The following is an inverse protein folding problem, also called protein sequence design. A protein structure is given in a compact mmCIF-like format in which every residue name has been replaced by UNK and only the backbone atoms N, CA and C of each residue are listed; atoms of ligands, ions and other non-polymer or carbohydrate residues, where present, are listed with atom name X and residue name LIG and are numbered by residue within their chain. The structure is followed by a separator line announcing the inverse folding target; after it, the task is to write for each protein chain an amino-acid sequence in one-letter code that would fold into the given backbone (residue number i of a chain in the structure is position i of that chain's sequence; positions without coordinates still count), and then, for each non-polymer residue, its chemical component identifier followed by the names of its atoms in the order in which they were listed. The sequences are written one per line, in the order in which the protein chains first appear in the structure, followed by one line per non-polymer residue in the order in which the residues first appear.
data_IF_995657639781
#
_entry.id   IF_995657639781
#
_cell.length_a   1.000
_cell.length_b   1.000
_cell.length_c   1.000
_cell.angle_alpha   90.00
_cell.angle_beta   90.00
_cell.angle_gamma   90.00
#
_symmetry.space_group_name_H-M   'P 1'
#
loop_
_entity.id
_entity.type
_entity.pdbx_description
1 polymer ?
#
# COMPACT_ATOMS: atom_id res chain seq x y z
N UNK A 1 -38.94 9.49 -6.47
CA UNK A 1 -38.83 8.60 -5.58
C UNK A 1 -37.40 8.98 -4.73
N UNK A 2 -38.00 9.48 -2.87
CA UNK A 2 -36.67 9.62 -2.42
C UNK A 2 -35.93 7.99 -1.88
N UNK A 3 -34.90 8.29 -1.70
CA UNK A 3 -33.95 7.27 -1.42
C UNK A 3 -33.66 7.54 0.10
N UNK A 4 -34.50 7.25 0.99
CA UNK A 4 -34.09 7.71 2.59
C UNK A 4 -32.43 7.43 2.90
N UNK A 5 -32.05 6.34 2.23
CA UNK A 5 -30.48 5.79 2.81
C UNK A 5 -29.72 6.70 2.23
N UNK A 6 -29.96 7.48 0.60
CA UNK A 6 -28.85 8.78 0.03
C UNK A 6 -29.43 10.22 1.15
N UNK A 7 -30.53 10.37 1.64
CA UNK A 7 -30.93 11.60 2.51
C UNK A 7 -29.79 11.60 3.49
N UNK A 8 -30.30 9.82 4.13
CA UNK A 8 -29.02 9.39 5.54
C UNK A 8 -27.76 10.21 5.24
N UNK A 9 -27.75 9.33 4.03
CA UNK A 9 -26.17 9.84 4.02
C UNK A 9 -25.24 10.92 3.37
N UNK A 10 -26.20 11.94 2.97
CA UNK A 10 -25.91 13.29 2.65
C UNK A 10 -26.37 14.24 4.32
N UNK A 11 -27.21 14.26 5.06
CA UNK A 11 -27.74 14.22 6.25
C UNK A 11 -25.81 14.29 7.51
N UNK A 12 -26.02 12.98 7.35
CA UNK A 12 -24.39 12.69 8.12
C UNK A 12 -23.14 13.33 7.60
N UNK A 13 -22.93 13.61 6.39
CA UNK A 13 -21.49 14.07 5.65
C UNK A 13 -22.00 15.49 5.96
N UNK A 14 -23.07 16.04 6.23
CA UNK A 14 -23.57 17.12 6.57
C UNK A 14 -23.19 17.56 7.97
N UNK A 15 -23.29 16.48 8.99
CA UNK A 15 -22.92 16.96 10.87
C UNK A 15 -21.52 17.16 11.11
N UNK A 16 -20.91 17.54 9.86
CA UNK A 16 -19.04 17.66 10.19
C UNK A 16 -18.41 17.47 10.74
N UNK A 17 -18.21 15.81 10.23
CA UNK A 17 -17.32 14.89 10.61
C UNK A 17 -15.94 15.16 10.41
N UNK A 18 -14.94 14.99 10.68
CA UNK A 18 -13.38 15.64 10.97
C UNK A 18 -12.46 14.61 10.48
N UNK A 19 -13.04 13.63 10.14
CA UNK A 19 -11.59 12.80 9.77
C UNK A 19 -12.13 11.89 8.39
N UNK A 20 -11.09 11.69 7.36
CA UNK A 20 -11.12 10.99 6.09
C UNK A 20 -12.16 9.39 6.01
N UNK A 21 -11.20 8.43 7.42
CA UNK A 21 -12.26 7.79 7.98
C UNK A 21 -13.75 7.42 8.06
N UNK A 22 -14.00 8.77 8.59
CA UNK A 22 -15.33 8.50 9.16
C UNK A 22 -16.19 8.82 7.80
N UNK A 23 -15.63 9.61 6.84
CA UNK A 23 -16.79 10.08 5.41
C UNK A 23 -16.17 8.84 4.79
N UNK A 24 -15.50 8.32 4.60
CA UNK A 24 -15.31 6.56 3.77
C UNK A 24 -16.39 5.41 4.35
N UNK A 25 -16.31 5.87 5.90
CA UNK A 25 -17.36 4.82 6.56
C UNK A 25 -19.11 5.25 6.33
N UNK A 26 -19.21 6.82 6.48
CA UNK A 26 -20.94 6.88 6.00
C UNK A 26 -20.64 6.27 4.59
N UNK A 27 -19.90 6.52 3.17
CA UNK A 27 -19.90 6.07 1.92
C UNK A 27 -19.98 4.88 1.96
N UNK A 28 -19.41 3.85 2.28
CA UNK A 28 -19.26 2.45 3.24
C UNK A 28 -20.34 2.17 3.13
N UNK A 29 -21.43 2.50 4.34
CA UNK A 29 -22.55 2.10 4.48
C UNK A 29 -23.92 2.37 3.42
N UNK A 30 -23.61 3.49 2.52
CA UNK A 30 -24.25 3.41 1.07
C UNK A 30 -24.31 2.51 0.46
N UNK A 31 -22.69 2.16 0.39
CA UNK A 31 -22.11 1.46 -0.91
C UNK A 31 -23.03 0.06 -0.51
N UNK A 32 -22.71 -0.19 0.45
CA UNK A 32 -23.91 -2.02 1.12
C UNK A 32 -24.93 -2.06 0.85
N UNK A 33 -26.11 -0.51 0.81
CA UNK A 33 -27.35 -0.96 0.52
C UNK A 33 -26.96 -1.21 -1.05
N UNK A 34 -26.51 -0.60 -1.62
CA UNK A 34 -26.49 -0.23 -2.79
C UNK A 34 -26.01 -1.64 -3.75
N UNK A 35 -25.30 -2.44 -2.69
CA UNK A 35 -24.45 -3.48 -3.24
C UNK A 35 -25.59 -4.02 -3.55
N UNK A 36 -25.91 -4.68 -1.92
CA UNK A 36 -27.63 -5.84 -1.27
C UNK A 36 -28.51 -5.69 -2.53
N UNK A 37 -29.04 -4.22 -2.91
CA UNK A 37 -29.79 -4.18 -3.80
C UNK A 37 -29.60 -4.15 -4.99
N UNK A 38 -28.75 -4.82 -5.73
CA UNK A 38 -28.42 -4.71 -6.74
C UNK A 38 -28.01 -3.54 -7.85
N UNK A 39 -28.12 -2.44 -6.96
CA UNK A 39 -27.85 -1.21 -7.88
C UNK A 39 -26.03 -0.99 -8.64
N UNK A 40 -25.88 -1.65 -9.21
CA UNK A 40 -24.16 -1.18 -9.82
C UNK A 40 -23.87 -0.14 -10.41
N UNK A 41 -24.80 0.64 -10.89
CA UNK A 41 -24.61 1.85 -11.53
C UNK A 41 -24.97 3.04 -10.19
N UNK A 42 -25.88 2.94 -9.56
CA UNK A 42 -25.87 4.18 -8.09
C UNK A 42 -24.54 3.44 -7.33
N UNK A 43 -24.04 2.14 -7.18
CA UNK A 43 -22.93 1.74 -6.72
C UNK A 43 -21.83 2.53 -7.16
N UNK A 44 -21.47 2.71 -8.36
CA UNK A 44 -20.28 3.47 -9.37
C UNK A 44 -20.23 4.86 -9.37
N UNK A 45 -21.51 5.17 -8.92
CA UNK A 45 -21.89 6.73 -9.38
C UNK A 45 -21.29 7.06 -7.23
N UNK A 46 -21.54 6.69 -6.22
CA UNK A 46 -21.46 6.73 -5.13
C UNK A 46 -20.06 6.49 -4.40
N UNK A 47 -19.34 5.43 -5.37
CA UNK A 47 -18.16 5.04 -4.86
C UNK A 47 -17.47 5.99 -6.24
N UNK A 48 -17.63 7.04 -6.67
CA UNK A 48 -16.93 7.98 -7.14
C UNK A 48 -16.98 9.38 -6.76
N UNK A 49 -18.52 9.46 -6.25
CA UNK A 49 -18.23 10.53 -4.95
C UNK A 49 -18.09 10.81 -3.90
N UNK A 50 -17.85 9.39 -3.73
CA UNK A 50 -16.55 8.97 -2.03
C UNK A 50 -15.49 9.89 -3.03
N UNK A 51 -14.57 9.16 -3.51
CA UNK A 51 -13.51 9.50 -4.23
C UNK A 51 -13.31 10.61 -4.03
N UNK A 52 -14.27 11.88 -4.95
CA UNK A 52 -13.72 12.94 -4.91
C UNK A 52 -14.44 13.39 -3.71
N UNK A 53 -15.24 13.14 -2.56
CA UNK A 53 -15.35 13.94 -1.58
C UNK A 53 -13.95 14.45 -0.49
N UNK A 54 -13.52 12.88 -0.48
CA UNK A 54 -12.55 12.47 0.27
C UNK A 54 -11.06 13.48 -0.15
N UNK A 55 -11.06 13.38 -1.33
CA UNK A 55 -10.00 14.34 -2.28
C UNK A 55 -10.21 15.18 -2.04
N UNK A 56 -11.29 16.06 -2.08
CA UNK A 56 -11.82 17.48 -1.72
C UNK A 56 -11.30 17.66 -0.22
N UNK A 57 -12.08 17.11 0.52
CA UNK A 57 -12.32 17.74 2.07
C UNK A 57 -11.07 17.08 2.84
N UNK A 58 -9.94 16.37 2.43
CA UNK A 58 -9.00 15.85 3.16
C UNK A 58 -7.59 15.71 1.79
N UNK A 59 -7.33 16.40 1.24
CA UNK A 59 -6.02 16.40 0.32
C UNK A 59 -4.84 15.33 0.51
N UNK A 60 -4.48 14.97 1.90
CA UNK A 60 -3.54 14.03 2.70
C UNK A 60 -4.28 12.86 2.51
N UNK A 61 -5.65 12.48 2.66
CA UNK A 61 -5.77 11.23 2.96
C UNK A 61 -5.81 10.13 2.39
N UNK A 62 -5.28 8.83 2.79
CA UNK A 62 -5.00 8.23 2.08
C UNK A 62 -5.45 6.60 3.05
N UNK A 63 -6.52 6.14 1.91
CA UNK A 63 -7.37 4.72 2.53
C UNK A 63 -6.02 3.69 2.81
N UNK A 64 -5.52 3.55 3.96
CA UNK A 64 -4.61 2.72 3.94
C UNK A 64 -4.86 1.53 3.80
N UNK A 65 -6.04 0.75 3.93
CA UNK A 65 -6.66 -0.43 4.08
C UNK A 65 -7.29 -0.60 2.62
N UNK A 66 -7.28 0.32 2.02
CA UNK A 66 -7.43 0.02 0.53
C UNK A 66 -8.46 -0.68 0.62
N UNK A 67 -10.01 -0.35 1.52
CA UNK A 67 -11.14 -0.36 1.11
C UNK A 67 -12.14 -0.16 0.13
N UNK A 68 -11.85 1.17 -0.33
CA UNK A 68 -12.70 2.00 -1.59
C UNK A 68 -12.44 0.56 -2.86
N UNK A 69 -11.11 1.24 -3.25
CA UNK A 69 -10.85 0.78 -4.42
C UNK A 69 -10.96 -1.10 -4.32
N UNK A 70 -10.64 -1.79 -2.99
CA UNK A 70 -10.35 -3.14 -3.39
C UNK A 70 -12.63 -3.43 -3.46
N UNK A 71 -12.97 -3.00 -3.08
CA UNK A 71 -14.95 -3.29 -3.00
C UNK A 71 -15.48 -2.60 -4.31
N UNK A 72 -14.78 -1.57 -4.51
CA UNK A 72 -15.59 -1.00 -6.16
C UNK A 72 -15.11 -2.13 -6.94
N UNK A 73 -13.55 -2.28 -7.49
CA UNK A 73 -13.67 -3.45 -8.14
C UNK A 73 -14.22 -4.34 -8.20
N UNK A 74 -14.07 -5.25 -6.42
CA UNK A 74 -14.86 -6.38 -6.35
C UNK A 74 -16.82 -6.23 -7.12
N UNK A 75 -17.35 -5.05 -6.80
CA UNK A 75 -18.68 -5.24 -7.19
C UNK A 75 -18.66 -4.28 -8.81
N UNK A 76 -17.55 -4.12 -9.60
CA UNK A 76 -17.41 -4.38 -10.73
C UNK A 76 -17.76 -5.64 -11.50
N UNK A 77 -16.62 -6.79 -10.74
CA UNK A 77 -17.66 -7.99 -11.66
C UNK A 77 -18.43 -8.84 -10.75
N UNK A 78 -19.16 -8.44 -9.56
CA UNK A 78 -20.04 -8.90 -8.96
C UNK A 78 -21.83 -8.66 -9.09
N UNK A 79 -21.73 -7.06 -9.43
CA UNK A 79 -22.89 -6.92 -9.42
C UNK A 79 -22.76 -6.68 -11.63
N UNK A 80 -22.15 -6.03 -12.18
CA UNK A 80 -21.78 -5.66 -13.26
C UNK A 80 -21.34 -6.27 -14.71
N UNK A 81 -20.31 -7.18 -14.01
CA UNK A 81 -19.89 -8.57 -14.92
C UNK A 81 -18.68 -7.84 -15.53
N UNK A 82 -18.04 -6.56 -15.45
CA UNK A 82 -17.18 -5.94 -16.70
C UNK A 82 -15.63 -6.22 -15.49
N UNK A 83 -15.05 -6.82 -16.22
CA UNK A 83 -13.44 -7.10 -15.84
C UNK A 83 -12.37 -5.61 -16.53
N UNK A 84 -12.88 -5.13 -17.22
CA UNK A 84 -12.66 -4.17 -17.83
C UNK A 84 -12.52 -2.66 -17.09
N UNK A 85 -13.90 -2.66 -16.43
CA UNK A 85 -13.98 -1.52 -15.27
C UNK A 85 -13.27 -1.93 -14.42
N UNK A 86 -13.37 -3.21 -13.89
CA UNK A 86 -12.93 -3.94 -12.77
C UNK A 86 -11.32 -3.30 -12.45
N UNK A 87 -10.68 -3.50 -13.52
CA UNK A 87 -9.19 -3.48 -13.69
C UNK A 87 -8.73 -1.99 -14.09
N UNK A 88 -10.12 -1.25 -14.65
CA UNK A 88 -9.50 0.32 -14.22
C UNK A 88 -9.85 0.80 -12.67
N UNK A 89 -10.69 0.67 -12.60
CA UNK A 89 -10.80 1.40 -10.64
C UNK A 89 -9.12 0.83 -10.18
N UNK A 90 -8.71 -0.19 -10.34
CA UNK A 90 -7.23 -0.66 -9.31
C UNK A 90 -6.14 0.60 -10.58
N UNK A 91 -6.31 0.59 -11.85
CA UNK A 91 -5.10 1.67 -12.75
C UNK A 91 -5.76 2.72 -12.18
N UNK A 92 -6.82 3.24 -12.05
CA UNK A 92 -6.78 4.80 -11.55
C UNK A 92 -6.08 5.25 -10.15
N UNK A 93 -5.88 4.12 -9.57
CA UNK A 93 -5.22 4.59 -8.18
C UNK A 93 -4.05 4.04 -7.97
N UNK A 94 -3.40 3.15 -8.89
CA UNK A 94 -2.25 2.51 -9.16
C UNK A 94 -1.04 3.37 -10.09
N UNK A 95 -1.89 4.15 -11.22
CA UNK A 95 -1.12 4.29 -12.43
C UNK A 95 -0.29 5.61 -12.01
N UNK A 96 1.00 6.26 -12.15
CA UNK A 96 1.54 7.57 -12.09
C UNK A 96 0.73 7.83 -13.54
N UNK A 97 0.33 9.63 -13.64
CA UNK A 97 0.36 9.72 -14.70
C UNK A 97 1.17 10.80 -14.89
N UNK A 98 1.78 10.32 -16.09
CA UNK A 98 3.46 10.60 -16.22
C UNK A 98 2.87 11.70 -17.78
N UNK A 99 3.21 12.95 -17.33
CA UNK A 99 3.09 13.92 -18.68
C UNK A 99 4.83 13.73 -19.33
N UNK A 100 5.27 13.63 -20.53
CA UNK A 100 6.54 13.26 -21.06
C UNK A 100 7.28 15.10 -20.94
N UNK A 101 6.68 15.77 -19.89
CA UNK A 101 7.19 17.43 -19.21
C UNK A 101 8.05 17.74 -18.19
N UNK A 102 9.25 18.23 -19.12
CA UNK A 102 10.44 18.30 -18.08
C UNK A 102 10.47 19.05 -16.86
N UNK A 103 10.97 18.10 -16.05
CA UNK A 103 10.94 18.54 -14.62
C UNK A 103 11.59 19.84 -14.11
N UNK A 104 10.82 20.54 -14.29
CA UNK A 104 11.34 21.85 -13.47
C UNK A 104 10.48 21.87 -12.42
N UNK A 105 11.01 22.10 -11.07
CA UNK A 105 10.92 21.80 -9.91
C UNK A 105 9.98 22.78 -9.73
N UNK A 106 9.00 21.84 -9.41
CA UNK A 106 7.94 21.96 -7.97
C UNK A 106 6.91 20.73 -7.90
N UNK A 107 7.24 20.21 -6.17
CA UNK A 107 6.69 18.60 -6.25
C UNK A 107 5.17 18.85 -6.46
N UNK A 108 4.57 18.12 -8.06
CA UNK A 108 3.15 17.82 -7.94
C UNK A 108 3.09 17.44 -9.57
N UNK A 109 3.96 16.19 -9.70
CA UNK A 109 3.06 15.10 -10.71
C UNK A 109 2.50 14.09 -10.33
N UNK A 110 0.98 14.68 -10.76
CA UNK A 110 0.08 13.68 -10.19
C UNK A 110 0.25 12.25 -10.69
N UNK A 111 1.04 11.55 -9.77
CA UNK A 111 -0.05 10.15 -9.81
C UNK A 111 -0.84 9.43 -8.81
N UNK A 112 -1.76 8.28 -9.04
CA UNK A 112 -2.52 7.99 -8.81
C UNK A 112 -2.51 8.30 -7.13
N UNK A 113 -3.69 7.74 -6.41
CA UNK A 113 -3.46 7.82 -4.85
C UNK A 113 -2.47 7.26 -4.22
N UNK A 114 -2.00 5.86 -4.62
CA UNK A 114 -1.40 4.71 -4.37
C UNK A 114 0.13 4.38 -5.08
N UNK A 115 0.09 5.19 -5.99
CA UNK A 115 1.19 5.12 -7.17
C UNK A 115 2.55 4.51 -6.44
N UNK A 116 2.72 5.11 -5.07
CA UNK A 116 3.86 4.88 -4.37
C UNK A 116 3.53 3.86 -2.96
N UNK A 117 2.39 3.32 -3.09
CA UNK A 117 2.00 2.32 -2.05
C UNK A 117 2.45 1.20 -2.30
N UNK A 118 3.05 0.12 -1.77
CA UNK A 118 3.49 -0.92 -2.08
C UNK A 118 2.04 -2.21 -1.79
N UNK A 119 1.85 -2.01 -1.30
CA UNK A 119 0.30 -2.92 -0.82
C UNK A 119 -0.49 -2.57 -1.68
N UNK A 120 -1.03 -1.25 -2.11
CA UNK A 120 -2.34 -1.31 -3.28
C UNK A 120 -1.81 -1.67 -4.34
N UNK A 121 -0.66 -2.50 -5.24
CA UNK A 121 -0.08 -2.67 -6.47
C UNK A 121 0.55 -4.13 -6.02
N UNK A 122 0.64 -4.68 -4.84
CA UNK A 122 0.48 -5.84 -4.15
C UNK A 122 -1.22 -6.32 -4.74
N UNK A 123 -1.98 -5.79 -3.70
CA UNK A 123 -3.95 -6.06 -3.98
C UNK A 123 -3.91 -6.20 -5.33
N UNK A 124 -3.55 -4.83 -6.50
CA UNK A 124 -3.70 -5.34 -7.70
C UNK A 124 -3.42 -6.12 -8.04
N UNK A 125 -2.45 -6.41 -8.12
CA UNK A 125 -1.81 -7.74 -8.67
C UNK A 125 -2.72 -9.43 -8.36
N UNK A 126 -2.89 -9.44 -6.90
CA UNK A 126 -3.78 -10.13 -6.06
C UNK A 126 -4.77 -10.35 -7.16
N UNK A 127 -5.52 -9.56 -7.15
CA UNK A 127 -6.91 -8.89 -7.79
C UNK A 127 -7.05 -9.72 -9.30
N UNK A 128 -5.46 -9.22 -10.25
CA UNK A 128 -5.46 -9.76 -11.38
C UNK A 128 -5.32 -10.97 -11.49
N UNK A 129 -4.47 -11.67 -10.42
CA UNK A 129 -4.33 -13.17 -10.52
C UNK A 129 -5.59 -13.85 -10.17
N UNK A 130 -6.15 -13.33 -8.53
CA UNK A 130 -6.61 -14.44 -8.06
C UNK A 130 -7.94 -14.32 -8.59
N UNK A 131 -8.73 -13.20 -8.77
CA UNK A 131 -10.00 -12.85 -8.98
C UNK A 131 -10.24 -13.11 -10.76
N UNK A 132 -9.18 -12.64 -11.81
CA UNK A 132 -9.47 -12.33 -13.34
C UNK A 132 -8.35 -13.65 -13.64
N UNK A 133 -7.76 -14.47 -12.88
CA UNK A 133 -7.03 -15.82 -13.48
C UNK A 133 -5.71 -14.95 -14.69
N UNK A 134 -5.64 -13.66 -14.37
CA UNK A 134 -4.15 -13.07 -15.09
C UNK A 134 -3.19 -12.89 -14.43
N UNK A 135 -2.69 -14.27 -14.42
CA UNK A 135 -1.10 -14.41 -13.74
C UNK A 135 -0.02 -13.10 -14.32
N UNK A 136 -0.06 -13.54 -16.17
CA UNK A 136 0.80 -12.25 -16.96
C UNK A 136 0.73 -10.83 -16.82
N UNK A 137 -0.46 -10.20 -16.32
CA UNK A 137 -0.79 -9.35 -16.10
C UNK A 137 -0.26 -8.69 -14.61
N UNK A 138 -0.86 -9.88 -13.67
CA UNK A 138 -0.02 -9.49 -12.21
C UNK A 138 1.72 -9.30 -12.18
N UNK A 139 2.36 -10.26 -12.91
CA UNK A 139 3.44 -10.50 -13.40
C UNK A 139 4.39 -8.78 -13.54
N UNK A 140 3.19 -8.23 -14.60
CA UNK A 140 2.90 -6.77 -15.38
C UNK A 140 3.20 -5.72 -13.99
N UNK A 141 2.46 -6.11 -13.14
CA UNK A 141 2.29 -5.10 -12.23
C UNK A 141 3.55 -5.23 -11.38
N UNK A 142 4.09 -6.34 -10.68
CA UNK A 142 5.38 -6.52 -10.23
C UNK A 142 6.63 -6.13 -11.04
N UNK A 143 6.75 -6.49 -12.29
CA UNK A 143 8.09 -5.59 -12.90
C UNK A 143 7.68 -4.30 -12.89
N UNK A 144 6.48 -3.83 -13.23
CA UNK A 144 6.56 -2.53 -13.15
C UNK A 144 7.05 -1.62 -11.90
N UNK A 145 6.50 -2.28 -10.89
CA UNK A 145 6.73 -1.29 -9.47
C UNK A 145 7.82 -1.93 -9.07
N UNK A 146 8.69 -2.87 -9.28
CA UNK A 146 10.07 -3.30 -8.69
C UNK A 146 10.98 -2.38 -9.71
N UNK A 147 11.00 -1.65 -11.10
CA UNK A 147 11.80 -0.80 -11.29
C UNK A 147 11.49 0.79 -10.70
N UNK A 148 10.69 0.79 -9.93
CA UNK A 148 10.33 1.99 -9.16
C UNK A 148 11.50 2.67 -8.20
N UNK A 149 12.33 3.57 -7.70
CA UNK A 149 13.46 3.77 -6.48
C UNK A 149 12.54 3.76 -4.95
N UNK A 150 10.89 4.42 -4.85
CA UNK A 150 10.92 4.54 -4.15
C UNK A 150 9.97 4.01 -3.66
N UNK A 151 9.56 2.96 -3.21
CA UNK A 151 7.95 2.30 -2.71
C UNK A 151 7.78 2.32 -1.21
N UNK A 152 6.48 3.21 -0.69
CA UNK A 152 6.07 3.35 0.92
C UNK A 152 5.25 1.94 1.03
N UNK A 153 5.66 1.27 2.67
CA UNK A 153 4.67 0.78 2.86
C UNK A 153 3.55 1.08 3.61
N UNK A 154 2.22 0.78 3.63
CA UNK A 154 0.76 1.67 4.12
C UNK A 154 0.90 1.68 5.76
N UNK A 155 1.90 0.08 5.76
CA UNK A 155 1.66 -0.15 7.22
C UNK A 155 2.29 0.29 8.39
N UNK A 156 3.89 0.79 7.80
CA UNK A 156 5.26 1.11 7.96
C UNK A 156 5.14 3.04 8.89
N UNK A 157 4.78 2.72 10.20
CA UNK A 157 5.70 4.03 10.59
C UNK A 157 7.17 4.67 10.20
N UNK A 158 7.42 5.20 10.02
CA UNK A 158 8.87 5.74 9.37
C UNK A 158 10.07 5.16 10.29
N UNK A 159 10.87 3.98 9.71
CA UNK A 159 11.68 3.44 10.39
C UNK A 159 11.49 2.20 11.07
N UNK A 160 10.13 1.83 10.92
CA UNK A 160 9.23 0.98 11.97
C UNK A 160 9.21 -0.38 11.59
N UNK A 161 8.69 -0.06 10.21
CA UNK A 161 7.95 -1.62 9.28
C UNK A 161 8.39 -1.79 8.08
N UNK A 162 8.07 -2.83 7.32
CA UNK A 162 9.29 -3.40 6.20
C UNK A 162 9.06 -2.39 4.96
N UNK A 163 10.16 -2.43 4.27
CA UNK A 163 10.22 -1.31 2.87
C UNK A 163 9.26 -1.46 2.30
N UNK A 164 8.92 -1.04 2.06
CA UNK A 164 7.59 -0.69 0.34
C UNK A 164 8.02 -1.76 -0.48
N UNK A 165 9.19 -1.80 -0.98
CA UNK A 165 10.30 -2.22 -1.95
C UNK A 165 10.39 -3.97 -1.16
N UNK A 166 10.72 -4.61 -0.05
CA UNK A 166 10.29 -5.88 0.47
C UNK A 166 9.07 -6.17 0.28
N UNK A 167 8.15 -5.54 1.14
CA UNK A 167 6.34 -6.03 0.61
C UNK A 167 6.67 -6.23 -0.98
N UNK A 168 6.54 -5.59 -1.75
CA UNK A 168 6.43 -6.24 -3.36
C UNK A 168 6.98 -7.23 -3.98
N UNK A 169 8.31 -7.73 -3.25
CA UNK A 169 9.54 -8.48 -3.95
C UNK A 169 9.02 -9.67 -3.14
N UNK A 170 8.31 -9.97 -1.55
CA UNK A 170 7.73 -10.86 -1.05
C UNK A 170 6.47 -11.58 -1.68
N UNK A 171 6.03 -10.67 -2.56
CA UNK A 171 4.17 -10.70 -2.95
C UNK A 171 5.00 -11.05 -4.41
N UNK A 172 6.01 -10.59 -4.98
CA UNK A 172 6.40 -11.09 -6.13
C UNK A 172 6.50 -12.60 -6.28
N UNK A 173 7.34 -12.80 -5.65
CA UNK A 173 8.34 -14.17 -5.11
C UNK A 173 6.83 -15.52 -4.91
N UNK A 174 6.12 -15.16 -3.85
CA UNK A 174 4.90 -15.75 -3.80
C UNK A 174 3.54 -16.03 -4.97
N UNK A 175 3.69 -15.33 -5.61
CA UNK A 175 2.99 -15.24 -7.14
C UNK A 175 3.74 -16.26 -7.90
N UNK A 176 4.80 -16.34 -8.10
CA UNK A 176 5.68 -17.52 -8.71
C UNK A 176 5.66 -18.32 -8.49
N UNK A 177 5.58 -18.64 -7.20
CA UNK A 177 5.50 -19.59 -6.30
C UNK A 177 4.53 -20.87 -6.28
N UNK A 178 3.47 -19.76 -6.45
CA UNK A 178 1.85 -20.66 -6.43
C UNK A 178 1.22 -20.43 -8.04
N UNK A 179 1.60 -19.55 -8.68
CA UNK A 179 1.26 -19.54 -9.92
C UNK A 179 2.15 -19.72 -10.95
N UNK A 180 3.37 -20.01 -10.92
CA UNK A 180 4.96 -19.64 -11.70
C UNK A 180 4.98 -21.04 -12.35
N UNK A 181 6.00 -21.24 -12.60
CA UNK A 181 6.86 -22.49 -13.28
C UNK A 181 7.84 -22.22 -12.30
N UNK A 182 9.14 -23.56 -12.60
CA UNK A 182 10.41 -23.23 -11.89
C UNK A 182 11.34 -22.29 -12.24
N UNK A 183 10.94 -22.18 -13.76
CA UNK A 183 12.20 -20.97 -14.37
C UNK A 183 11.52 -19.20 -14.16
N UNK A 184 10.05 -19.37 -14.22
CA UNK A 184 10.11 -17.78 -13.58
C UNK A 184 9.77 -17.94 -12.31
N UNK A 185 9.81 -18.61 -11.56
CA UNK A 185 10.47 -18.35 -10.10
C UNK A 185 11.95 -18.45 -10.12
N UNK A 186 12.81 -18.87 -10.64
CA UNK A 186 14.54 -19.03 -10.30
C UNK A 186 14.51 -17.37 -11.47
N UNK A 187 13.60 -16.75 -11.98
CA UNK A 187 14.15 -15.59 -12.75
C UNK A 187 13.81 -14.69 -11.73
N UNK A 188 12.26 -14.49 -11.06
CA UNK A 188 12.16 -13.65 -9.94
C UNK A 188 13.14 -13.72 -8.84
N UNK A 189 13.65 -14.67 -8.44
CA UNK A 189 14.51 -14.93 -7.13
C UNK A 189 15.67 -15.00 -7.31
N UNK A 190 16.32 -14.53 -8.66
CA UNK A 190 17.45 -13.92 -9.04
C UNK A 190 17.64 -12.33 -9.34
N UNK A 191 16.20 -11.51 -9.01
CA UNK A 191 16.22 -10.16 -8.48
C UNK A 191 15.33 -9.45 -7.74
N UNK A 192 13.55 -9.94 -7.24
CA UNK A 192 13.26 -9.45 -6.21
C UNK A 192 13.82 -10.86 -4.68
N UNK A 193 14.26 -11.73 -5.33
CA UNK A 193 14.99 -12.62 -3.84
C UNK A 193 16.03 -12.13 -3.32
N UNK A 194 17.21 -11.31 -4.14
CA UNK A 194 18.50 -10.98 -4.03
C UNK A 194 18.21 -9.83 -2.97
N UNK A 195 17.06 -9.01 -3.81
CA UNK A 195 16.32 -7.64 -3.17
C UNK A 195 16.42 -7.42 -1.70
N UNK A 196 15.47 -8.83 -1.66
CA UNK A 196 14.60 -9.16 -0.25
C UNK A 196 15.34 -9.50 1.14
N UNK A 197 16.50 -10.48 0.19
CA UNK A 197 17.09 -10.72 1.31
C UNK A 197 17.73 -9.49 1.82
N UNK A 198 18.86 -8.60 1.11
CA UNK A 198 19.35 -7.48 1.41
C UNK A 198 18.71 -6.55 2.07
N UNK A 199 17.45 -6.20 2.31
CA UNK A 199 16.20 -5.88 2.80
C UNK A 199 16.56 -5.90 4.35
N UNK A 200 16.02 -7.37 4.16
CA UNK A 200 15.58 -8.51 5.14
C UNK A 200 17.20 -8.60 6.55
N UNK A 201 18.58 -8.34 5.37
CA UNK A 201 19.71 -8.34 6.42
C UNK A 201 19.73 -6.96 7.11
N UNK A 202 19.78 -6.08 6.18
CA UNK A 202 19.56 -4.83 7.02
C UNK A 202 18.87 -4.57 7.96
N UNK A 203 17.94 -4.96 8.11
CA UNK A 203 16.54 -4.49 9.23
C UNK A 203 17.14 -5.37 10.11
N UNK A 204 17.38 -6.23 9.83
CA UNK A 204 18.40 -7.27 11.08
C UNK A 204 19.56 -6.44 11.50
N UNK A 205 20.13 -5.65 11.09
CA UNK A 205 21.37 -5.55 10.99
C UNK A 205 21.19 -4.00 12.32
N UNK A 206 19.76 -3.45 11.61
CA UNK A 206 19.28 -2.17 12.61
C UNK A 206 18.88 -2.23 13.74
N UNK A 207 17.62 -4.16 13.98
CA UNK A 207 17.47 -3.96 15.43
C UNK A 207 18.00 -4.51 16.44
N UNK A 208 19.70 -4.90 16.06
CA UNK A 208 21.09 -5.01 16.35
C UNK A 208 21.26 -3.45 17.14
N UNK A 209 22.09 -2.61 16.41
CA UNK A 209 22.83 -1.45 16.52
C UNK A 209 21.81 -0.60 16.94
N UNK A 210 20.37 -0.52 17.00
CA UNK A 210 19.45 0.28 17.25
C UNK A 210 19.60 0.65 19.28
N UNK A 211 19.54 -0.89 20.03
CA UNK A 211 19.41 -1.17 21.13
C UNK A 211 20.95 -0.71 21.76
N UNK A 212 21.95 -1.41 21.15
CA UNK A 212 22.93 -0.90 21.56
C UNK A 212 23.71 0.51 21.02
N UNK A 213 23.19 1.54 20.47
CA UNK A 213 23.34 2.93 20.59
C UNK A 213 22.15 3.42 21.66
N UNK A 214 21.14 2.94 22.17
CA UNK A 214 20.24 3.38 23.20
C UNK A 214 21.32 3.29 24.08
N UNK A 215 21.95 1.69 24.58
CA UNK A 215 22.36 1.42 25.69
C UNK A 215 23.73 2.23 26.39
N UNK A 216 24.31 2.85 25.28
CA UNK A 216 25.23 3.24 24.83
C UNK A 216 25.62 4.77 25.28
N UNK A 217 23.87 5.41 25.00
CA UNK A 217 23.86 6.80 25.49
C UNK A 217 23.17 6.85 26.55
N UNK A 218 22.67 5.94 27.29
CA UNK A 218 22.21 5.76 28.64
C UNK A 218 23.39 5.98 29.45
N UNK A 219 24.46 4.48 29.10
CA UNK A 219 25.93 4.78 29.72
C UNK A 219 26.50 5.96 29.70
N UNK A 220 26.42 6.66 28.69
CA UNK A 220 27.27 8.02 28.29
C UNK A 220 26.60 9.38 29.27
N UNK A 221 25.39 8.98 29.47
CA UNK A 221 24.59 9.82 30.25
C UNK A 221 24.37 10.00 31.76
N UNK A 222 24.53 8.77 32.06
CA UNK A 222 24.70 8.02 33.49
C UNK A 222 25.68 8.49 34.53
N UNK A 223 25.21 9.52 35.41
CA UNK A 223 27.18 10.55 36.23
C UNK A 223 27.11 8.88 36.98
N UNK A 224 26.73 7.88 37.23
CA UNK A 224 27.50 7.05 37.72
C UNK A 224 27.53 6.02 37.34
N UNK A 225 27.99 5.44 36.62
CA UNK A 225 28.84 4.73 35.47
C UNK A 225 29.59 4.61 35.22
N UNK A 226 30.39 3.34 36.03
CA UNK A 226 32.02 3.18 36.14
C UNK A 226 32.03 1.81 34.66
N UNK A 227 32.90 2.29 34.17
CA UNK A 227 33.31 1.08 32.90
C UNK A 227 33.78 -0.17 33.70
N UNK A 228 33.87 -1.06 33.52
CA UNK A 228 34.43 -2.75 34.00
C UNK A 228 35.90 -1.88 33.42
N UNK A 229 37.39 -1.84 34.63
CA UNK A 229 38.48 -2.17 33.68
C UNK A 229 38.96 -2.94 32.91
N UNK A 230 39.44 -2.17 31.75
CA UNK A 230 39.90 -3.66 30.35
C UNK A 230 41.14 -4.47 31.46
N UNK A 231 40.73 -5.66 31.04
CA UNK A 231 42.08 -6.77 31.73
C UNK A 231 42.88 -6.66 30.58
N UNK A 232 44.58 -5.59 30.97
CA UNK A 232 45.70 -5.87 30.01
C UNK A 232 46.23 -6.97 29.62
N UNK A 233 45.97 -7.31 28.70
CA UNK A 233 46.94 -8.71 28.58
C UNK A 233 48.24 -8.65 28.79
N UNK A 234 48.37 -9.80 29.97
CA UNK A 234 49.68 -10.09 30.64
C UNK A 234 50.21 -10.64 29.27
N UNK A 235 51.31 -9.49 28.82
CA UNK A 235 52.57 -10.00 28.43
C UNK A 235 54.09 -10.32 29.63
N UNK A 236 53.91 -11.71 30.27
CA UNK A 236 54.99 -11.54 30.95
C UNK A 236 55.45 -13.64 30.53
N UNK A 237 56.93 -13.47 29.70
CA UNK A 237 57.33 -14.66 29.98
C UNK A 237 58.00 -15.38 28.79
#
# INVERSE_FOLDING_TARGET
DDDPTAELMEAALGAGLVAGDDYLAVFTARLDVLRRGGDGAGFRATAQLARETLSGFFPNYVDRRLALPSYWAAVELELNTDDKAARGVWESYTTQQGGDGEADGDGGGGGGEYANVAEAHVAHAEFLWRRLGSVEAARGVYKRCFARARMESAISAPGAGPDGQAVLCRAWLRLEREAGTAETYAAADGKAGVKLRAAEAEAAEKKVLLPEKATRMRQASDPNYKAAPQVGGGDEG
#
